data_IF_976253341555
#
_entry.id   IF_976253341555
#
_cell.length_a   1.000
_cell.length_b   1.000
_cell.length_c   1.000
_cell.angle_alpha   90.00
_cell.angle_beta   90.00
_cell.angle_gamma   90.00
#
_symmetry.space_group_name_H-M   'P 1'
#
loop_
_entity.id
_entity.type
_entity.pdbx_description
1 polymer ?
#
# COMPACT_ATOMS: atom_id res chain seq x y z
N UNK A 1 23.42 5.13 48.59
CA UNK A 1 21.95 5.21 48.70
C UNK A 1 21.88 6.15 47.47
N UNK A 2 21.43 5.84 46.08
CA UNK A 2 21.34 7.01 44.73
C UNK A 2 22.19 6.85 43.90
N UNK A 3 21.71 5.79 43.07
CA UNK A 3 22.70 5.17 42.00
C UNK A 3 22.50 6.44 41.21
N UNK A 4 23.27 7.00 39.93
CA UNK A 4 23.16 7.57 38.99
C UNK A 4 23.13 6.68 37.73
N UNK A 5 21.84 7.30 36.81
CA UNK A 5 21.07 7.56 35.78
C UNK A 5 22.08 7.47 34.20
N UNK A 6 22.65 6.27 34.01
CA UNK A 6 23.52 6.22 32.84
C UNK A 6 22.77 5.83 31.77
N UNK A 7 21.90 6.44 30.83
CA UNK A 7 21.53 5.93 29.33
C UNK A 7 22.68 5.56 28.53
N UNK A 8 22.66 4.31 28.34
CA UNK A 8 23.78 3.59 27.42
C UNK A 8 23.03 3.50 26.69
N UNK A 9 22.76 3.58 24.90
CA UNK A 9 22.23 2.88 24.01
C UNK A 9 22.86 1.58 23.36
N UNK A 10 21.74 0.90 22.76
CA UNK A 10 21.76 -0.30 21.88
C UNK A 10 22.28 -1.71 22.35
N UNK A 11 22.20 -2.92 21.53
CA UNK A 11 21.23 -2.93 20.94
C UNK A 11 20.90 -4.74 21.53
N UNK A 12 20.05 -5.63 20.91
CA UNK A 12 20.05 -6.99 21.31
C UNK A 12 18.77 -7.62 20.48
N UNK A 13 19.19 -7.63 19.35
CA UNK A 13 18.75 -9.10 18.71
C UNK A 13 19.15 -10.28 19.35
N UNK A 14 18.34 -11.02 19.80
CA UNK A 14 19.03 -12.89 19.90
C UNK A 14 17.30 -13.22 19.76
N UNK A 15 17.35 -14.13 19.02
CA UNK A 15 16.75 -15.43 18.50
C UNK A 15 17.52 -16.25 19.77
N UNK A 16 16.61 -16.51 20.90
CA UNK A 16 16.91 -17.94 21.80
C UNK A 16 15.53 -18.82 21.26
N UNK A 17 15.51 -19.45 20.96
CA UNK A 17 14.54 -21.02 20.62
C UNK A 17 14.34 -21.36 22.04
N UNK A 18 13.73 -21.21 23.02
CA UNK A 18 12.73 -22.97 23.59
C UNK A 18 12.04 -23.12 22.81
N UNK A 19 12.29 -24.52 21.86
CA UNK A 19 11.44 -25.23 21.14
C UNK A 19 10.11 -25.20 22.29
N UNK A 20 8.88 -25.21 22.03
CA UNK A 20 7.71 -25.95 22.85
C UNK A 20 7.59 -26.95 22.91
N UNK A 21 7.70 -27.83 24.00
CA UNK A 21 7.76 -28.88 24.45
C UNK A 21 6.71 -29.86 24.21
N UNK A 22 5.82 -29.08 23.07
CA UNK A 22 4.21 -29.58 22.63
C UNK A 22 4.63 -29.25 20.94
N UNK A 23 3.99 -29.80 20.00
CA UNK A 23 3.69 -29.14 18.48
C UNK A 23 2.32 -28.22 18.66
N UNK A 24 2.96 -26.88 18.28
CA UNK A 24 2.62 -25.59 18.35
C UNK A 24 0.50 -26.33 17.79
N UNK A 25 -0.05 -26.02 18.94
CA UNK A 25 -1.34 -26.54 18.08
C UNK A 25 -2.18 -25.75 16.94
N UNK A 26 -2.50 -26.68 16.01
CA UNK A 26 -2.16 -26.30 14.42
C UNK A 26 -3.17 -24.94 14.78
N UNK A 27 -2.88 -24.00 14.10
CA UNK A 27 -3.70 -22.72 14.58
C UNK A 27 -5.39 -23.19 13.30
N UNK A 28 -6.32 -22.16 14.44
CA UNK A 28 -7.46 -23.00 14.03
C UNK A 28 -7.49 -22.84 12.84
N UNK A 29 -8.41 -23.24 12.28
CA UNK A 29 -8.69 -23.61 10.82
C UNK A 29 -9.23 -22.42 10.28
N UNK A 30 -9.32 -21.60 9.49
CA UNK A 30 -10.17 -20.61 9.45
C UNK A 30 -11.03 -21.01 8.61
N UNK A 31 -12.45 -20.78 8.89
CA UNK A 31 -13.64 -20.99 8.19
C UNK A 31 -13.21 -20.62 7.24
N UNK A 32 -14.22 -21.90 5.70
CA UNK A 32 -13.77 -21.47 4.32
C UNK A 32 -14.00 -19.72 3.68
N UNK A 33 -15.11 -18.93 4.34
CA UNK A 33 -15.72 -17.81 4.28
C UNK A 33 -14.67 -16.64 4.80
N UNK A 34 -13.96 -17.01 6.29
CA UNK A 34 -12.31 -16.09 6.28
C UNK A 34 -11.20 -16.30 5.75
N UNK A 35 -11.09 -17.69 5.07
CA UNK A 35 -9.85 -17.51 4.69
C UNK A 35 -10.03 -16.92 3.26
N UNK A 36 -11.72 -17.26 2.49
CA UNK A 36 -11.86 -16.52 1.41
C UNK A 36 -11.82 -14.95 1.42
N UNK A 37 -12.18 -14.37 2.74
CA UNK A 37 -12.14 -13.24 2.82
C UNK A 37 -10.40 -12.66 2.85
N UNK A 38 -9.68 -13.38 3.62
CA UNK A 38 -8.26 -12.76 3.87
C UNK A 38 -7.76 -13.09 2.39
N UNK A 39 -7.98 -13.77 1.89
CA UNK A 39 -7.44 -14.00 0.30
C UNK A 39 -7.67 -13.01 -0.41
N UNK A 40 -9.27 -12.58 -0.31
CA UNK A 40 -9.62 -11.25 -1.23
C UNK A 40 -9.15 -9.74 -0.46
N UNK A 41 -8.71 -9.42 0.66
CA UNK A 41 -8.22 -8.59 1.32
C UNK A 41 -6.87 -8.73 0.88
N UNK A 42 -6.12 -9.60 1.54
CA UNK A 42 -4.74 -10.01 0.41
C UNK A 42 -4.51 -9.42 -0.97
N UNK A 43 -5.17 -9.79 -1.69
CA UNK A 43 -5.31 -9.16 -3.15
C UNK A 43 -5.83 -8.27 -3.68
N UNK A 44 -6.74 -7.03 -2.94
CA UNK A 44 -7.18 -5.80 -2.98
C UNK A 44 -5.66 -5.09 -2.56
N UNK A 45 -4.83 -5.41 -1.73
CA UNK A 45 -3.73 -4.53 -1.46
C UNK A 45 -2.57 -4.67 -1.98
N UNK A 46 -2.35 -5.76 -3.14
CA UNK A 46 -1.42 -5.96 -3.63
C UNK A 46 -0.66 -4.65 -4.46
N UNK A 47 -1.71 -3.78 -4.57
CA UNK A 47 -1.11 -2.49 -5.35
C UNK A 47 -0.24 -1.05 -4.65
N UNK A 48 -1.03 -1.50 -3.60
CA UNK A 48 -0.38 0.02 -2.43
C UNK A 48 0.70 -1.11 -2.38
N UNK A 49 0.96 -2.27 -1.69
CA UNK A 49 2.42 -3.03 -0.89
C UNK A 49 3.27 -2.91 -1.98
N UNK A 50 2.84 -2.73 -3.64
CA UNK A 50 4.07 -2.79 -5.14
C UNK A 50 4.35 -1.43 -4.96
N UNK A 51 3.01 -0.40 -4.77
CA UNK A 51 3.86 1.26 -4.35
C UNK A 51 4.73 0.86 -3.61
N UNK A 52 4.39 1.03 -2.34
CA UNK A 52 5.47 1.31 -0.81
C UNK A 52 6.44 0.37 -1.22
N UNK A 53 6.42 -0.65 -1.75
CA UNK A 53 8.08 -1.10 -2.31
C UNK A 53 8.50 -0.65 -2.91
N UNK A 54 7.98 0.03 -4.21
CA UNK A 54 8.61 0.52 -5.61
C UNK A 54 9.22 1.80 -4.74
N UNK A 55 8.65 2.62 -3.98
CA UNK A 55 9.29 4.02 -3.35
C UNK A 55 10.57 3.44 -2.67
N UNK A 56 10.50 2.63 -1.80
CA UNK A 56 11.83 1.84 -0.81
C UNK A 56 12.72 1.40 -1.88
N UNK A 57 12.41 0.41 -3.10
CA UNK A 57 13.81 -0.10 -3.61
C UNK A 57 14.13 1.63 -4.61
N UNK A 58 13.11 2.49 -4.59
CA UNK A 58 13.72 3.74 -5.99
C UNK A 58 14.54 4.42 -4.80
N UNK A 59 14.39 4.30 -3.83
CA UNK A 59 15.47 5.19 -2.77
C UNK A 59 16.49 4.38 -2.61
N UNK A 60 16.89 3.20 -2.23
CA UNK A 60 17.78 2.24 -2.32
C UNK A 60 18.62 1.48 -3.01
N UNK A 61 18.12 1.89 -4.80
CA UNK A 61 18.29 1.05 -6.24
C UNK A 61 19.64 0.74 -6.51
N UNK A 62 20.85 0.98 -5.52
CA UNK A 62 22.16 0.78 -5.79
C UNK A 62 22.83 -0.32 -4.99
N UNK A 63 22.18 -0.70 -3.76
CA UNK A 63 21.70 -1.98 -3.25
C UNK A 63 21.18 -2.93 -3.62
N UNK A 64 20.31 -2.56 -4.79
CA UNK A 64 20.08 -3.84 -5.01
C UNK A 64 20.60 -4.87 -6.50
N UNK A 65 21.81 -4.38 -7.10
CA UNK A 65 22.54 -4.62 -7.52
C UNK A 65 22.69 -6.76 -7.44
N UNK A 66 22.79 -7.16 -8.35
CA UNK A 66 22.86 -6.84 -9.82
C UNK A 66 21.61 -6.89 -10.48
N UNK A 67 20.20 -6.63 -9.53
CA UNK A 67 18.59 -6.66 -9.78
C UNK A 67 18.71 -4.61 -10.78
N UNK A 68 18.28 -4.44 -11.80
CA UNK A 68 17.42 -3.43 -12.14
C UNK A 68 15.97 -3.39 -12.73
N UNK A 69 15.52 -2.57 -11.82
CA UNK A 69 14.17 -2.19 -11.85
C UNK A 69 13.85 -1.21 -12.83
N UNK A 70 13.01 -1.15 -13.94
CA UNK A 70 12.52 -0.49 -14.85
C UNK A 70 11.15 0.66 -14.33
N UNK A 71 10.60 -0.39 -13.44
CA UNK A 71 9.08 0.63 -13.20
C UNK A 71 8.40 -0.51 -12.56
N UNK A 72 7.22 0.09 -12.31
CA UNK A 72 6.00 -0.67 -11.42
C UNK A 72 4.73 -0.64 -12.04
N UNK A 73 3.88 -1.99 -12.08
CA UNK A 73 2.78 -2.19 -12.64
C UNK A 73 1.73 -1.82 -11.22
N UNK A 74 0.71 -1.30 -11.08
CA UNK A 74 -0.22 -1.05 -10.28
C UNK A 74 -1.42 -1.64 -10.89
N UNK A 75 -1.91 -2.40 -10.70
CA UNK A 75 -2.99 -3.00 -11.16
C UNK A 75 -4.07 -3.19 -9.56
N UNK A 76 -5.31 -1.88 -10.00
CA UNK A 76 -5.83 -1.42 -9.30
C UNK A 76 -6.04 -1.59 -7.72
N UNK A 77 -4.88 -0.30 -7.19
CA UNK A 77 -4.14 0.17 -6.36
C UNK A 77 -5.16 0.05 -4.89
N UNK A 78 -5.10 -0.14 -4.06
CA UNK A 78 -5.90 -0.38 -3.02
C UNK A 78 -5.32 0.86 -2.41
N UNK A 79 -6.40 2.53 -2.09
CA UNK A 79 -6.15 3.60 -1.35
C UNK A 79 -7.40 3.92 -1.00
N UNK A 80 -6.92 4.42 0.27
CA UNK A 80 -8.04 5.32 1.02
C UNK A 80 -7.72 6.69 1.07
N UNK A 81 -8.74 7.67 2.37
CA UNK A 81 -8.58 8.63 2.50
C UNK A 81 -9.91 8.82 3.53
N UNK A 82 -9.99 10.22 4.32
CA UNK A 82 -10.58 9.88 5.07
C UNK A 82 -12.27 10.90 4.32
N UNK A 83 -11.61 11.97 3.20
CA UNK A 83 -12.84 12.37 2.53
C UNK A 83 -12.85 10.98 1.40
N UNK A 84 -14.12 11.10 1.19
CA UNK A 84 -14.98 10.28 0.43
C UNK A 84 -14.73 10.95 -1.56
N UNK A 85 -13.79 10.07 -2.27
CA UNK A 85 -14.13 10.40 -3.75
C UNK A 85 -15.69 10.17 -4.27
N UNK A 86 -15.47 11.15 -5.51
CA UNK A 86 -17.23 10.62 -6.54
C UNK A 86 -17.79 8.98 -6.74
N UNK A 87 -16.43 8.26 -6.70
CA UNK A 87 -16.00 7.06 -6.82
C UNK A 87 -17.23 5.95 -6.04
N UNK A 88 -16.34 6.65 -4.72
CA UNK A 88 -16.99 6.01 -3.70
C UNK A 88 -18.30 6.03 -2.66
N UNK A 89 -18.52 7.13 -3.28
CA UNK A 89 -19.88 7.69 -3.02
C UNK A 89 -20.75 6.67 -3.92
N UNK A 90 -20.55 6.96 -5.44
CA UNK A 90 -21.19 6.38 -6.39
C UNK A 90 -21.78 4.67 -6.33
N UNK A 91 -20.72 4.09 -6.05
CA UNK A 91 -20.13 2.74 -5.58
C UNK A 91 -20.71 2.27 -3.99
N UNK A 92 -21.19 3.38 -3.20
CA UNK A 92 -21.02 2.88 -1.69
C UNK A 92 -21.16 1.14 -1.55
N UNK A 93 -22.27 0.81 -2.05
CA UNK A 93 -22.70 -0.62 -1.70
C UNK A 93 -22.09 -2.00 -2.71
N UNK A 94 -21.14 -1.37 -3.44
CA UNK A 94 -20.65 -2.81 -4.04
C UNK A 94 -20.67 -4.10 -3.53
N UNK A 95 -20.72 -4.86 -4.45
CA UNK A 95 -21.03 -5.98 -3.71
C UNK A 95 -19.65 -6.91 -3.35
N UNK A 96 -18.40 -6.42 -3.98
CA UNK A 96 -17.18 -6.83 -3.91
C UNK A 96 -16.41 -6.00 -3.01
N UNK A 97 -16.37 -4.57 -2.83
CA UNK A 97 -15.52 -3.93 -2.13
C UNK A 97 -16.83 -2.48 -1.39
N UNK A 98 -17.85 -3.06 -0.61
CA UNK A 98 -18.00 -1.99 0.16
C UNK A 98 -17.39 -1.05 0.55
N UNK A 99 -17.60 0.24 0.51
CA UNK A 99 -17.14 1.39 1.92
C UNK A 99 -17.01 1.04 2.81
N UNK A 100 -17.79 0.21 3.37
CA UNK A 100 -17.26 0.06 5.13
C UNK A 100 -16.47 -1.26 5.06
N UNK A 101 -16.40 -2.00 3.92
CA UNK A 101 -15.49 -3.15 4.41
C UNK A 101 -13.78 -2.19 3.81
N UNK A 102 -13.86 -1.43 2.91
CA UNK A 102 -12.68 -0.47 2.29
C UNK A 102 -12.05 -0.24 3.88
N UNK A 103 -13.23 0.74 4.96
CA UNK A 103 -12.65 1.36 6.24
C UNK A 103 -12.38 0.53 7.14
N UNK A 104 -13.10 -0.45 7.27
CA UNK A 104 -12.81 -1.69 8.51
C UNK A 104 -11.02 -2.05 7.71
N UNK A 105 -11.02 -2.31 6.51
CA UNK A 105 -9.47 -3.00 6.14
C UNK A 105 -8.15 -1.80 6.70
N UNK A 106 -8.58 -0.57 6.39
CA UNK A 106 -7.60 0.33 6.82
C UNK A 106 -7.25 0.67 8.61
N UNK A 107 -8.52 0.64 9.17
CA UNK A 107 -8.66 0.58 10.21
C UNK A 107 -7.89 -0.82 11.17
N UNK A 108 -7.92 -1.75 10.23
CA UNK A 108 -7.32 -2.82 10.59
C UNK A 108 -5.47 -2.86 10.20
N UNK A 109 -5.29 -2.40 9.40
CA UNK A 109 -4.14 -2.30 8.69
C UNK A 109 -3.30 -0.61 8.56
N UNK A 110 -4.13 0.41 9.62
CA UNK A 110 -3.22 1.55 10.28
C UNK A 110 -2.78 1.35 11.45
N UNK A 111 -1.29 1.93 11.78
CA UNK A 111 -1.03 2.09 12.70
C UNK A 111 -2.67 2.56 14.26
N UNK A 112 -2.50 2.12 15.59
CA UNK A 112 -3.19 2.79 16.27
C UNK A 112 -3.94 4.09 16.50
N UNK A 113 -4.68 4.71 16.14
CA UNK A 113 -5.15 6.16 16.37
C UNK A 113 -4.75 7.19 15.02
N UNK A 114 -3.93 6.53 14.19
CA UNK A 114 -4.18 6.61 12.51
C UNK A 114 -5.59 6.92 11.44
N UNK A 115 -5.52 7.76 10.80
CA UNK A 115 -6.77 7.93 10.10
C UNK A 115 -6.53 7.42 8.85
N UNK A 116 -7.21 8.02 8.10
CA UNK A 116 -7.25 7.06 6.44
C UNK A 116 -6.45 7.85 5.62
N UNK A 117 -5.96 9.14 6.06
CA UNK A 117 -5.02 10.03 5.48
C UNK A 117 -3.66 9.72 5.93
N UNK A 118 -3.55 8.68 6.45
CA UNK A 118 -2.30 8.44 6.66
C UNK A 118 -1.45 7.79 5.49
N UNK A 119 -0.34 8.23 5.30
CA UNK A 119 0.60 8.02 4.10
C UNK A 119 0.50 7.03 2.94
N UNK A 120 0.50 5.55 3.87
CA UNK A 120 0.38 4.30 3.94
C UNK A 120 -1.28 3.65 2.74
N UNK A 121 -2.01 4.89 3.60
CA UNK A 121 -3.48 4.69 2.85
C UNK A 121 -3.64 5.34 1.86
N UNK A 122 -3.43 6.82 1.75
CA UNK A 122 -3.36 7.40 0.94
C UNK A 122 -2.24 8.38 0.54
N UNK A 123 -1.83 7.98 -0.54
CA UNK A 123 -0.76 8.35 -0.91
C UNK A 123 -0.81 9.91 -1.83
N UNK A 124 -1.63 10.28 -1.85
CA UNK A 124 -2.20 11.33 -2.29
C UNK A 124 -1.57 12.87 -1.70
N UNK A 125 -1.85 12.82 -0.09
CA UNK A 125 -2.14 13.25 1.11
C UNK A 125 -0.79 14.17 1.18
N UNK A 126 -0.59 15.32 1.51
CA UNK A 126 0.79 16.17 0.88
C UNK A 126 0.66 16.26 0.12
N UNK A 127 0.50 16.02 -1.48
CA UNK A 127 1.42 16.04 -2.71
C UNK A 127 1.88 14.90 -2.62
N UNK A 128 2.09 13.74 -2.33
CA UNK A 128 2.34 12.70 -2.22
C UNK A 128 3.83 12.44 -1.81
N UNK A 129 4.37 10.92 -2.01
CA UNK A 129 5.49 10.64 -1.17
C UNK A 129 7.03 11.82 -1.95
N UNK A 130 7.84 11.86 -1.53
CA UNK A 130 9.05 12.73 -2.13
C UNK A 130 10.02 11.73 -2.92
N UNK A 131 9.72 10.35 -2.39
CA UNK A 131 10.04 9.13 -3.12
C UNK A 131 9.78 9.17 -4.36
N UNK A 132 8.58 9.96 -5.08
CA UNK A 132 8.50 9.54 -6.05
C UNK A 132 9.04 10.01 -7.43
N UNK A 133 9.49 11.60 -6.42
CA UNK A 133 10.79 11.93 -7.44
C UNK A 133 12.21 11.64 -7.96
N UNK A 134 12.91 11.02 -6.66
CA UNK A 134 13.43 9.73 -6.92
C UNK A 134 12.83 8.96 -8.01
N UNK A 135 11.70 7.92 -8.46
CA UNK A 135 11.27 7.42 -9.25
C UNK A 135 11.32 7.97 -11.11
N UNK A 136 10.61 9.42 -10.78
CA UNK A 136 10.94 10.19 -12.08
C UNK A 136 12.67 10.27 -12.32
N UNK A 137 13.70 10.58 -11.18
CA UNK A 137 15.06 10.58 -11.35
C UNK A 137 15.47 9.39 -11.92
N UNK A 138 14.99 8.28 -12.00
CA UNK A 138 15.41 6.89 -12.58
C UNK A 138 14.97 6.54 -13.54
N UNK A 139 13.92 7.67 -14.00
CA UNK A 139 13.18 7.02 -15.64
C UNK A 139 12.46 6.28 -15.42
N UNK A 140 11.85 5.59 -14.14
CA UNK A 140 10.90 4.47 -14.45
C UNK A 140 9.47 4.71 -14.45
N UNK A 141 9.15 3.97 -15.30
CA UNK A 141 7.79 4.16 -16.07
C UNK A 141 6.99 3.11 -14.98
N UNK A 142 5.60 3.65 -14.66
CA UNK A 142 4.27 3.46 -13.78
C UNK A 142 3.39 3.16 -14.61
N UNK A 143 2.84 1.90 -14.83
CA UNK A 143 1.81 1.51 -15.38
C UNK A 143 0.61 1.73 -13.89
N UNK A 144 -1.08 2.46 -13.86
CA UNK A 144 -1.54 2.48 -12.95
C UNK A 144 -2.90 1.96 -13.97
N UNK A 145 -3.92 0.60 -13.44
CA UNK A 145 -4.96 0.19 -13.85
C UNK A 145 -5.98 -0.01 -13.03
N UNK A 146 -7.20 0.74 -13.72
CA UNK A 146 -8.31 0.54 -12.81
C UNK A 146 -9.53 0.61 -13.70
N UNK A 147 -10.70 0.22 -13.27
CA UNK A 147 -12.13 0.23 -14.02
C UNK A 147 -12.98 0.81 -13.18
N UNK A 148 -13.98 1.41 -14.12
CA UNK A 148 -15.04 1.99 -13.63
C UNK A 148 -16.26 1.35 -12.82
N UNK A 149 -16.10 0.32 -12.76
CA UNK A 149 -16.55 -0.77 -11.13
C UNK A 149 -16.00 -0.35 -10.14
N UNK A 150 -14.61 0.16 -9.99
CA UNK A 150 -14.34 0.03 -8.66
C UNK A 150 -14.42 1.13 -7.91
N UNK A 151 -14.81 1.51 -7.26
CA UNK A 151 -15.05 2.22 -5.95
C UNK A 151 -13.82 3.22 -5.48
N UNK A 152 -12.98 2.80 -6.11
CA UNK A 152 -11.34 3.22 -5.55
C UNK A 152 -10.57 3.70 -6.87
N UNK A 153 -11.52 3.95 -8.03
CA UNK A 153 -10.96 4.48 -9.15
C UNK A 153 -10.63 5.87 -9.48
N UNK A 154 -11.19 6.82 -8.24
CA UNK A 154 -10.68 8.14 -8.76
C UNK A 154 -10.00 8.60 -7.95
N UNK A 155 -9.06 7.34 -6.54
CA UNK A 155 -8.04 7.35 -6.03
C UNK A 155 -6.84 7.19 -6.90
N UNK A 156 -7.04 5.99 -8.04
CA UNK A 156 -6.09 5.02 -8.04
C UNK A 156 -5.79 6.64 -9.36
N UNK A 157 -6.64 7.24 -10.46
CA UNK A 157 -6.56 8.12 -11.44
C UNK A 157 -5.74 9.35 -10.71
N UNK A 158 -5.64 9.99 -9.54
CA UNK A 158 -5.46 10.84 -8.57
C UNK A 158 -3.74 10.38 -8.49
N UNK A 159 -3.66 9.56 -8.24
CA UNK A 159 -2.29 8.79 -8.27
C UNK A 159 -1.45 8.92 -9.11
N UNK A 160 -2.01 8.94 -10.17
CA UNK A 160 -0.97 8.91 -11.53
C UNK A 160 -0.77 10.07 -12.23
N UNK A 161 -1.80 11.49 -11.54
CA UNK A 161 -1.80 12.60 -11.55
C UNK A 161 -0.74 13.53 -10.87
N UNK A 162 -0.33 12.84 -10.00
CA UNK A 162 0.59 13.64 -8.91
C UNK A 162 1.79 12.27 -8.90
N UNK A 163 2.17 11.28 -9.78
CA UNK A 163 3.30 10.90 -10.20
C UNK A 163 3.22 11.53 -11.71
N UNK A 164 2.99 12.02 -12.16
CA UNK A 164 3.01 12.70 -13.29
C UNK A 164 3.54 14.20 -13.28
N UNK A 165 2.81 14.94 -12.13
CA UNK A 165 2.95 16.02 -11.72
C UNK A 165 4.47 16.00 -10.81
N UNK A 166 5.19 14.99 -10.47
CA UNK A 166 6.21 14.46 -10.20
C UNK A 166 7.63 14.17 -11.15
N UNK A 167 7.01 14.30 -12.21
CA UNK A 167 7.94 14.05 -13.41
C UNK A 167 8.16 12.33 -13.72
N UNK A 168 7.18 11.28 -13.19
CA UNK A 168 7.27 10.11 -13.64
C UNK A 168 6.73 9.94 -14.47
N UNK A 169 7.09 8.91 -15.89
CA UNK A 169 6.21 8.33 -17.11
C UNK A 169 4.70 7.82 -16.54
N UNK A 170 4.23 8.12 -16.47
CA UNK A 170 2.81 7.32 -16.01
C UNK A 170 2.00 6.30 -17.38
N UNK A 171 1.56 5.45 -17.19
CA UNK A 171 0.40 4.93 -18.25
C UNK A 171 -0.75 4.60 -17.78
N UNK A 172 -1.87 5.19 -17.88
CA UNK A 172 -2.88 5.20 -17.10
C UNK A 172 -4.36 4.25 -18.15
N UNK A 173 -4.59 3.15 -17.34
CA UNK A 173 -5.37 2.37 -18.57
C UNK A 173 -6.76 2.28 -17.14
N UNK A 174 -7.65 2.73 -17.46
CA UNK A 174 -8.76 2.87 -16.53
C UNK A 174 -10.42 2.62 -17.28
N UNK A 175 -10.57 1.32 -17.38
CA UNK A 175 -11.74 1.09 -18.27
C UNK A 175 -11.36 0.93 -19.75
N UNK A 176 -12.07 1.45 -20.87
CA UNK A 176 -12.21 1.38 -22.33
C UNK A 176 -11.21 2.57 -22.67
N UNK A 177 -11.18 3.58 -21.70
CA UNK A 177 -9.63 4.69 -22.01
C UNK A 177 -8.61 4.52 -21.45
N UNK A 178 -7.85 4.86 -22.59
CA UNK A 178 -6.68 4.51 -22.47
C UNK A 178 -6.44 6.45 -22.30
N UNK A 179 -5.85 6.57 -21.18
CA UNK A 179 -5.69 7.61 -20.95
C UNK A 179 -3.47 7.84 -21.37
N UNK A 180 -3.51 8.10 -22.77
CA UNK A 180 -2.03 8.31 -23.02
C UNK A 180 -1.44 9.83 -22.37
N UNK A 181 -0.57 9.71 -21.51
CA UNK A 181 0.30 10.77 -21.14
C UNK A 181 1.57 10.69 -21.71
#
# INVERSE_FOLDING_TARGET
MGEGSSFAVRPQLYSMTFAPSSPPESPPLLSPSSAALLRNIGCLQRGNIAYHAGLRAAATVDDLEPLKLKGLILHHPFFGGTERTGSEMRLANDKVLPVRLSDLMWELGLPIGADRDHEDSNPTVGGGSQLCDRIGTLRWKVMVTGCNGDPLIDRQIELGKILEEKGVQVVGKFGEEIIMG
#
